data_IF_514240771836
#
_entry.id   IF_514240771836
#
_cell.length_a   1.000
_cell.length_b   1.000
_cell.length_c   1.000
_cell.angle_alpha   90.00
_cell.angle_beta   90.00
_cell.angle_gamma   90.00
#
_symmetry.space_group_name_H-M   'P 1'
#
loop_
_entity.id
_entity.type
_entity.pdbx_description
1 polymer ?
#
# COMPACT_ATOMS: atom_id res chain seq x y z
N UNK A 1 -25.67 -19.56 24.17
CA UNK A 1 -24.11 -19.11 23.96
C UNK A 1 -23.58 -18.53 22.56
N UNK A 2 -24.60 -18.99 21.60
CA UNK A 2 -24.38 -18.42 20.31
C UNK A 2 -24.28 -16.57 20.03
N UNK A 3 -25.53 -16.49 21.14
CA UNK A 3 -25.78 -14.97 21.23
C UNK A 3 -24.48 -13.81 22.20
N UNK A 4 -24.04 -14.77 22.45
CA UNK A 4 -23.24 -13.93 23.19
C UNK A 4 -21.83 -13.96 22.55
N UNK A 5 -21.37 -15.00 21.88
CA UNK A 5 -20.61 -14.83 20.76
C UNK A 5 -20.89 -14.11 19.68
N UNK A 6 -21.52 -13.77 19.37
CA UNK A 6 -22.00 -12.78 18.10
C UNK A 6 -21.97 -10.90 18.85
N UNK A 7 -22.52 -11.02 19.85
CA UNK A 7 -22.02 -10.04 20.91
C UNK A 7 -20.71 -9.33 20.80
N UNK A 8 -20.09 -10.38 21.14
CA UNK A 8 -18.24 -10.09 21.43
C UNK A 8 -18.19 -9.75 20.34
N UNK A 9 -18.36 -10.47 18.99
CA UNK A 9 -17.72 -10.13 17.38
C UNK A 9 -18.42 -8.93 17.20
N UNK A 10 -19.46 -8.45 17.42
CA UNK A 10 -19.61 -6.49 17.29
C UNK A 10 -19.07 -5.78 17.63
N UNK A 11 -18.62 -6.11 19.20
CA UNK A 11 -17.79 -5.18 20.46
C UNK A 11 -16.49 -5.31 19.19
N UNK A 12 -15.43 -6.12 18.84
CA UNK A 12 -14.45 -5.79 18.29
C UNK A 12 -14.33 -5.34 16.84
N UNK A 13 -15.34 -4.64 16.28
CA UNK A 13 -15.17 -4.50 14.83
C UNK A 13 -15.68 -2.79 15.09
N UNK A 14 -15.47 -2.19 16.44
CA UNK A 14 -15.49 -0.73 16.75
C UNK A 14 -14.04 -0.03 16.67
N UNK A 15 -13.04 -0.24 16.49
CA UNK A 15 -12.09 -0.07 16.28
C UNK A 15 -11.20 1.11 15.20
N UNK A 16 -12.21 1.17 14.09
CA UNK A 16 -11.87 2.30 13.48
C UNK A 16 -11.78 3.96 13.91
N UNK A 17 -10.81 4.42 14.34
CA UNK A 17 -10.54 5.79 14.63
C UNK A 17 -9.93 6.50 13.24
N UNK A 18 -10.67 7.81 12.87
CA UNK A 18 -10.26 8.69 12.09
C UNK A 18 -9.27 9.51 13.12
N UNK A 19 -8.02 9.72 12.08
CA UNK A 19 -7.01 10.59 12.79
C UNK A 19 -6.84 11.87 11.86
N UNK A 20 -6.85 13.09 12.68
CA UNK A 20 -6.92 14.64 12.17
C UNK A 20 -5.28 13.95 10.78
N UNK A 21 -4.99 15.13 9.92
CA UNK A 21 -3.30 14.52 8.93
C UNK A 21 -2.46 14.84 10.24
N UNK A 22 -2.26 15.99 11.06
CA UNK A 22 -1.30 16.24 11.79
C UNK A 22 -0.78 15.47 12.96
N UNK A 23 -1.70 14.34 13.65
CA UNK A 23 -1.65 13.60 14.21
C UNK A 23 -0.78 12.38 14.04
N UNK A 24 -0.85 12.19 12.56
CA UNK A 24 -0.23 11.24 11.97
C UNK A 24 0.91 11.77 11.75
N UNK A 25 1.94 13.17 12.43
CA UNK A 25 2.83 13.38 12.16
C UNK A 25 4.36 12.65 13.01
N UNK A 26 3.91 11.33 13.77
CA UNK A 26 4.65 10.09 14.63
C UNK A 26 5.16 9.36 13.32
N UNK A 27 4.26 9.17 12.47
CA UNK A 27 4.15 8.17 11.39
C UNK A 27 4.60 8.97 10.11
N UNK A 28 4.78 9.75 10.14
CA UNK A 28 4.85 10.89 8.53
C UNK A 28 6.76 11.40 8.49
N UNK A 29 7.16 10.52 9.11
CA UNK A 29 8.80 10.45 9.17
C UNK A 29 9.14 9.86 7.54
N UNK A 30 10.30 10.90 7.27
CA UNK A 30 10.66 10.23 5.99
C UNK A 30 11.42 8.96 5.67
N UNK A 31 12.25 8.34 6.72
CA UNK A 31 12.36 7.15 7.07
C UNK A 31 11.40 5.80 7.09
N UNK A 32 9.76 6.74 7.49
CA UNK A 32 8.56 5.39 7.57
C UNK A 32 8.38 5.43 6.31
N UNK A 33 8.19 6.02 5.45
CA UNK A 33 7.72 6.26 3.95
C UNK A 33 8.06 4.74 3.39
N UNK A 34 7.41 4.15 2.83
CA UNK A 34 7.29 3.11 1.94
C UNK A 34 8.44 3.00 0.91
N UNK A 35 8.77 4.18 0.57
CA UNK A 35 9.60 4.74 -0.49
C UNK A 35 10.35 5.48 -0.03
N UNK A 36 11.26 5.50 0.78
CA UNK A 36 12.00 7.25 0.96
C UNK A 36 13.26 7.58 0.25
N UNK A 37 13.44 7.22 -0.56
CA UNK A 37 14.53 7.91 -1.73
C UNK A 37 13.69 7.39 -3.40
N UNK A 38 12.96 8.56 -3.84
CA UNK A 38 11.80 8.62 -4.77
C UNK A 38 13.04 8.33 -6.14
N UNK A 39 14.06 8.55 -6.16
CA UNK A 39 15.36 8.51 -7.07
C UNK A 39 15.61 6.97 -7.11
N UNK A 40 15.72 6.22 -6.39
CA UNK A 40 15.78 4.84 -6.37
C UNK A 40 14.91 4.11 -6.67
N UNK A 41 13.76 4.67 -6.19
CA UNK A 41 12.23 4.10 -6.50
C UNK A 41 11.64 3.85 -7.80
N UNK A 42 12.14 4.97 -8.80
CA UNK A 42 11.97 5.44 -9.82
C UNK A 42 12.98 4.88 -10.99
N UNK A 43 14.16 4.46 -10.68
CA UNK A 43 15.35 3.49 -11.13
C UNK A 43 14.62 2.06 -10.63
N UNK A 44 14.44 1.69 -9.91
CA UNK A 44 14.24 0.45 -9.87
C UNK A 44 12.64 -0.13 -10.48
N UNK A 45 11.91 0.60 -10.92
CA UNK A 45 10.65 0.90 -11.83
C UNK A 45 11.47 0.99 -13.35
N UNK A 46 12.24 1.43 -13.71
CA UNK A 46 12.97 1.30 -14.92
C UNK A 46 13.33 0.27 -15.50
N UNK A 47 14.56 -0.33 -13.99
CA UNK A 47 15.31 -1.59 -14.42
C UNK A 47 14.01 -3.12 -14.61
N UNK A 48 13.11 -2.94 -13.27
CA UNK A 48 11.78 -3.88 -13.16
C UNK A 48 10.95 -3.83 -14.84
N UNK A 49 10.94 -2.82 -15.45
CA UNK A 49 10.01 -2.53 -16.27
C UNK A 49 10.94 -2.94 -18.12
N UNK A 50 12.15 -2.40 -17.73
CA UNK A 50 13.06 -2.92 -18.98
C UNK A 50 13.42 -4.57 -18.37
N UNK A 51 13.13 -5.61 -17.86
CA UNK A 51 13.41 -6.84 -17.72
C UNK A 51 12.36 -7.24 -17.58
N UNK A 52 11.62 -6.82 -17.62
CA UNK A 52 9.82 -7.78 -16.89
C UNK A 52 8.82 -7.26 -18.02
N UNK A 53 8.97 -6.46 -18.68
CA UNK A 53 8.11 -5.98 -20.15
C UNK A 53 7.34 -7.03 -20.89
N UNK A 54 7.89 -8.05 -20.98
CA UNK A 54 7.17 -8.66 -21.56
C UNK A 54 6.02 -9.79 -20.51
N UNK A 55 6.46 -9.72 -19.80
CA UNK A 55 6.24 -11.11 -18.53
C UNK A 55 4.84 -10.51 -17.65
N UNK A 56 4.50 -8.96 -17.95
CA UNK A 56 3.39 -8.31 -17.35
C UNK A 56 4.41 -7.65 -15.58
N UNK A 57 3.54 -6.48 -15.35
CA UNK A 57 3.75 -6.11 -13.94
C UNK A 57 2.81 -6.61 -13.38
N UNK A 58 3.25 -6.25 -11.77
CA UNK A 58 2.10 -6.99 -10.99
C UNK A 58 1.25 -5.95 -10.32
N UNK A 59 1.57 -4.73 -10.86
CA UNK A 59 0.41 -3.56 -10.58
C UNK A 59 -0.90 -3.61 -11.40
N UNK A 60 -1.53 -3.62 -11.34
CA UNK A 60 -2.73 -3.55 -11.91
C UNK A 60 -2.82 -2.24 -12.95
N UNK A 61 -2.16 -2.46 -14.18
CA UNK A 61 -2.44 -1.80 -15.04
C UNK A 61 -1.61 -2.55 -16.33
N UNK A 62 -2.81 -2.97 -16.88
CA UNK A 62 -2.75 -3.58 -18.20
C UNK A 62 -1.19 -4.00 -18.76
N UNK A 63 -1.19 -5.60 -19.05
CA UNK A 63 -0.22 -6.18 -20.18
C UNK A 63 -0.35 -5.07 -21.67
N UNK A 64 0.32 -4.69 -21.74
CA UNK A 64 0.23 -3.72 -23.00
C UNK A 64 1.80 -4.17 -23.82
N UNK A 65 1.73 -4.12 -24.89
CA UNK A 65 2.98 -4.13 -25.99
C UNK A 65 3.71 -2.23 -25.82
N UNK A 66 4.70 -2.38 -25.10
CA UNK A 66 5.40 -1.25 -25.01
C UNK A 66 6.25 -0.05 -25.33
N UNK A 67 4.49 0.53 -26.14
CA UNK A 67 4.89 1.55 -27.18
C UNK A 67 4.52 2.63 -26.18
N UNK A 68 5.25 3.92 -26.16
CA UNK A 68 4.94 5.43 -25.56
C UNK A 68 4.12 5.99 -27.27
#
# INVERSE_FOLDING_TARGET
MTRLLLFIIMLLLFSCQTVQPWQRGLLARPEMQLEPDRLQAKLHSQVYFSNEASSGDSEVAGAGCGCN
#
